data_IF_800867115396
#
_entry.id   IF_800867115396
#
_cell.length_a   1.000
_cell.length_b   1.000
_cell.length_c   1.000
_cell.angle_alpha   90.00
_cell.angle_beta   90.00
_cell.angle_gamma   90.00
#
_symmetry.space_group_name_H-M   'P 1'
#
loop_
_entity.id
_entity.type
_entity.pdbx_description
1 polymer ?
#
# COMPACT_ATOMS: atom_id res chain seq x y z
N UNK A 1 -33.92 -18.81 3.31
CA UNK A 1 -33.68 -18.13 4.04
C UNK A 1 -32.49 -16.96 3.99
N UNK A 2 -32.94 -15.99 3.46
CA UNK A 2 -32.70 -14.82 2.83
C UNK A 2 -31.72 -14.18 4.27
N UNK A 3 -30.33 -14.13 4.31
CA UNK A 3 -29.68 -13.48 4.87
C UNK A 3 -29.44 -12.03 4.85
N UNK A 4 -29.89 -11.21 5.89
CA UNK A 4 -29.63 -9.96 5.55
C UNK A 4 -28.04 -9.41 5.51
N UNK A 5 -27.64 -9.59 4.25
CA UNK A 5 -26.33 -9.54 3.75
C UNK A 5 -26.13 -7.96 3.22
N UNK A 6 -27.19 -6.99 2.83
CA UNK A 6 -27.31 -5.74 2.11
C UNK A 6 -27.46 -4.74 2.97
N UNK A 7 -27.87 -4.98 4.44
CA UNK A 7 -27.90 -3.73 5.02
C UNK A 7 -26.30 -3.38 5.88
N UNK A 8 -25.93 -4.34 6.63
CA UNK A 8 -24.90 -3.84 7.12
C UNK A 8 -23.67 -3.59 6.57
N UNK A 9 -23.39 -4.45 4.75
CA UNK A 9 -22.23 -3.98 4.41
C UNK A 9 -22.74 -2.36 2.77
N UNK A 10 -23.79 -1.99 3.19
CA UNK A 10 -24.17 -0.44 2.73
C UNK A 10 -24.05 0.38 3.67
N UNK A 11 -23.58 0.22 5.18
CA UNK A 11 -22.80 0.78 6.09
C UNK A 11 -21.98 1.41 6.23
N UNK A 12 -21.24 -0.09 6.34
CA UNK A 12 -19.48 -0.07 6.28
C UNK A 12 -19.11 0.68 5.20
N UNK A 13 -19.43 1.36 3.95
CA UNK A 13 -19.64 1.37 2.76
C UNK A 13 -18.86 2.96 3.00
N UNK A 14 -20.01 3.60 3.43
CA UNK A 14 -20.24 4.98 3.38
C UNK A 14 -19.52 5.72 5.31
N UNK A 15 -19.05 4.93 6.10
CA UNK A 15 -19.22 5.72 7.45
C UNK A 15 -18.36 4.49 8.22
N UNK A 16 -17.12 5.37 9.32
CA UNK A 16 -16.01 4.50 9.70
C UNK A 16 -16.35 3.33 10.47
N UNK A 17 -15.67 2.29 10.00
CA UNK A 17 -16.10 1.13 11.33
C UNK A 17 -15.49 1.52 12.46
N UNK A 18 -16.64 1.43 13.84
CA UNK A 18 -16.18 1.44 15.14
C UNK A 18 -15.52 -0.18 15.32
N UNK A 19 -14.72 0.11 16.46
CA UNK A 19 -13.87 -0.92 16.75
C UNK A 19 -13.64 -1.28 18.38
N UNK A 20 -13.79 -2.51 18.79
CA UNK A 20 -13.93 -2.86 20.32
C UNK A 20 -13.08 -2.49 20.92
N UNK A 21 -13.10 -1.82 21.97
CA UNK A 21 -12.51 -1.76 23.01
C UNK A 21 -11.01 -3.10 23.27
N UNK A 22 -10.15 -2.44 23.68
CA UNK A 22 -8.89 -3.29 23.42
C UNK A 22 -8.72 -4.41 22.36
N UNK A 23 -9.65 -4.20 21.23
CA UNK A 23 -9.43 -5.38 19.97
C UNK A 23 -7.82 -4.75 19.21
N UNK A 24 -8.08 -5.38 18.27
CA UNK A 24 -7.27 -4.79 16.84
C UNK A 24 -7.40 -3.34 16.57
N UNK A 25 -6.32 -2.43 16.54
CA UNK A 25 -6.14 -1.26 16.14
C UNK A 25 -6.47 -0.71 14.96
N UNK A 26 -6.88 0.25 14.69
CA UNK A 26 -6.86 0.84 12.86
C UNK A 26 -5.67 0.44 12.06
N UNK A 27 -3.83 0.74 12.96
CA UNK A 27 -3.17 0.12 11.85
C UNK A 27 -2.75 -1.69 11.75
N UNK A 28 -3.61 -2.37 13.06
CA UNK A 28 -3.60 -4.07 12.64
C UNK A 28 -4.68 -4.40 11.63
N UNK A 29 -5.92 -3.74 11.44
CA UNK A 29 -6.99 -3.47 10.82
C UNK A 29 -6.40 -3.69 9.24
N UNK A 30 -5.63 -2.32 9.11
CA UNK A 30 -5.44 -2.04 7.73
C UNK A 30 -4.34 -3.10 7.00
N UNK A 31 -3.24 -3.38 8.41
CA UNK A 31 -2.24 -4.35 7.87
C UNK A 31 -2.82 -5.69 7.00
N UNK A 32 -4.08 -6.52 8.06
CA UNK A 32 -4.61 -7.15 7.39
C UNK A 32 -5.40 -7.09 6.26
N UNK A 33 -6.13 -5.78 5.85
CA UNK A 33 -6.24 -6.14 4.66
C UNK A 33 -5.53 -5.61 3.10
N UNK A 34 -4.58 -4.84 3.76
CA UNK A 34 -3.87 -4.19 2.61
C UNK A 34 -2.49 -5.17 2.67
N UNK A 35 -2.27 -5.84 3.63
CA UNK A 35 -1.13 -6.65 2.93
C UNK A 35 -1.47 -7.85 2.72
N UNK A 36 -2.30 -8.25 2.05
CA UNK A 36 -2.82 -8.63 0.93
C UNK A 36 -2.77 -8.81 -0.51
N UNK A 37 -1.74 -8.96 -1.97
CA UNK A 37 -1.31 -8.55 -2.94
C UNK A 37 -2.72 -8.97 -3.86
N UNK A 38 -3.22 -9.87 -3.65
CA UNK A 38 -5.01 -9.93 -4.63
C UNK A 38 -5.55 -8.72 -3.70
N UNK A 39 -5.77 -8.40 -3.28
CA UNK A 39 -6.47 -7.84 -2.52
C UNK A 39 -6.39 -5.99 -3.01
N UNK A 40 -4.60 -5.71 -3.55
CA UNK A 40 -4.63 -4.51 -4.20
C UNK A 40 -4.19 -4.77 -5.16
N UNK A 41 -4.33 -5.75 -6.10
CA UNK A 41 -4.76 -5.53 -7.44
C UNK A 41 -5.88 -5.85 -8.25
N UNK A 42 -6.96 -6.10 -7.21
CA UNK A 42 -8.34 -6.51 -7.19
C UNK A 42 -9.23 -4.60 -7.05
N UNK A 43 -8.12 -3.87 -6.06
CA UNK A 43 -8.85 -2.72 -5.71
C UNK A 43 -8.69 -2.01 -6.76
N UNK A 44 -7.31 -1.97 -7.85
CA UNK A 44 -6.62 -1.16 -8.50
C UNK A 44 -7.48 -1.09 -10.05
N UNK A 45 -7.46 -2.77 -10.41
CA UNK A 45 -8.64 -2.80 -11.22
C UNK A 45 -10.15 -2.20 -11.08
N UNK A 46 -10.58 -2.15 -10.09
CA UNK A 46 -11.98 -2.00 -9.55
C UNK A 46 -12.26 -0.20 -9.86
N UNK A 47 -10.67 0.20 -9.18
CA UNK A 47 -10.62 1.92 -9.38
C UNK A 47 -10.36 2.08 -10.57
N UNK A 48 -10.30 1.47 -11.58
CA UNK A 48 -9.88 1.58 -12.70
C UNK A 48 -11.46 1.61 -13.57
N UNK A 49 -12.39 1.01 -12.76
CA UNK A 49 -14.17 0.98 -13.44
C UNK A 49 -14.03 -0.75 -13.73
N UNK A 50 -13.21 -1.32 -13.31
CA UNK A 50 -13.15 -2.87 -13.82
C UNK A 50 -14.55 -3.85 -12.76
N UNK A 51 -14.98 -3.74 -12.89
CA UNK A 51 -16.33 -4.65 -11.73
C UNK A 51 -16.79 -5.56 -12.12
N UNK A 52 -16.80 -6.23 -13.19
CA UNK A 52 -17.40 -7.42 -13.50
C UNK A 52 -16.38 -8.13 -13.10
N UNK A 53 -16.63 -9.98 -12.53
CA UNK A 53 -16.32 -10.91 -12.36
C UNK A 53 -15.37 -11.58 -13.44
N UNK A 54 -15.77 -11.72 -14.61
CA UNK A 54 -15.11 -12.40 -16.05
C UNK A 54 -14.61 -11.36 -16.31
N UNK A 55 -14.54 -10.08 -16.30
CA UNK A 55 -13.50 -8.67 -16.81
C UNK A 55 -12.16 -8.82 -15.60
N UNK A 56 -12.07 -9.04 -14.78
CA UNK A 56 -11.28 -9.43 -13.13
C UNK A 56 -10.07 -10.49 -13.54
N UNK A 57 -11.08 -11.74 -13.54
CA UNK A 57 -10.36 -13.04 -13.74
C UNK A 57 -9.69 -13.25 -16.01
N UNK A 58 -10.10 -12.12 -16.26
CA UNK A 58 -9.18 -11.70 -17.89
C UNK A 58 -8.09 -11.11 -17.66
N UNK A 59 -8.20 -9.99 -16.38
CA UNK A 59 -7.29 -9.03 -16.03
C UNK A 59 -6.03 -9.53 -15.16
N UNK A 60 -6.44 -10.44 -14.22
CA UNK A 60 -5.45 -10.81 -13.29
C UNK A 60 -5.48 -12.58 -13.36
N UNK A 61 -3.91 -13.31 -13.54
CA UNK A 61 -3.81 -14.46 -12.96
C UNK A 61 -4.44 -15.16 -11.74
N UNK A 62 -5.55 -14.81 -11.42
CA UNK A 62 -6.27 -15.54 -9.82
C UNK A 62 -7.02 -16.64 -10.23
N UNK A 63 -7.22 -17.35 -9.33
CA UNK A 63 -8.02 -18.52 -9.59
C UNK A 63 -9.48 -18.17 -9.14
N UNK A 64 -10.67 -18.24 -9.49
CA UNK A 64 -11.96 -18.67 -9.37
C UNK A 64 -12.13 -18.55 -8.20
N UNK A 65 -11.25 -19.26 -7.23
CA UNK A 65 -11.93 -19.62 -5.66
C UNK A 65 -10.81 -18.27 -5.20
N UNK A 66 -10.06 -18.08 -5.19
CA UNK A 66 -9.06 -17.05 -4.85
C UNK A 66 -9.85 -15.73 -5.12
N UNK A 67 -10.59 -15.82 -6.28
CA UNK A 67 -10.85 -14.22 -6.22
C UNK A 67 -12.36 -14.60 -5.84
N UNK A 68 -13.06 -15.39 -5.52
CA UNK A 68 -14.72 -15.48 -5.02
C UNK A 68 -14.44 -14.82 -3.69
N UNK A 69 -13.19 -15.31 -2.89
CA UNK A 69 -12.42 -15.44 -1.73
C UNK A 69 -12.47 -14.03 -1.09
N UNK A 70 -11.85 -12.92 -2.02
CA UNK A 70 -10.92 -11.98 -1.82
C UNK A 70 -12.52 -10.74 -2.28
N UNK A 71 -13.11 -11.56 -2.90
CA UNK A 71 -14.44 -10.21 -3.73
C UNK A 71 -15.37 -10.19 -2.17
N UNK A 72 -15.50 -11.09 -1.50
CA UNK A 72 -16.66 -11.79 -0.45
C UNK A 72 -15.89 -10.92 0.68
N UNK A 73 -14.36 -10.60 0.96
CA UNK A 73 -13.81 -10.36 1.49
C UNK A 73 -13.69 -8.80 1.80
N UNK A 74 -13.70 -8.18 0.56
CA UNK A 74 -13.76 -6.86 0.22
C UNK A 74 -15.19 -6.26 0.33
N UNK A 75 -15.99 -7.04 -0.23
CA UNK A 75 -17.64 -6.92 -0.01
C UNK A 75 -17.57 -6.43 1.62
N UNK A 76 -17.33 -7.82 2.86
CA UNK A 76 -17.86 -7.86 4.39
C UNK A 76 -16.88 -6.38 4.75
N UNK A 77 -15.70 -6.11 4.19
CA UNK A 77 -15.14 -5.00 4.69
C UNK A 77 -15.34 -3.93 4.10
N UNK A 78 -16.47 -3.43 3.16
CA UNK A 78 -17.05 -2.49 3.02
C UNK A 78 -16.04 -1.48 1.55
N UNK A 79 -15.33 -2.41 1.30
CA UNK A 79 -14.05 -2.01 0.06
C UNK A 79 -14.93 -1.80 -1.25
N UNK A 80 -16.11 -3.19 -1.55
CA UNK A 80 -16.64 -2.77 -2.42
C UNK A 80 -18.22 -3.41 -2.13
N UNK A 81 -19.21 -2.98 -3.23
CA UNK A 81 -20.48 -3.21 -3.14
C UNK A 81 -20.89 -3.94 -4.00
N UNK A 82 -21.42 -4.91 -3.82
CA UNK A 82 -21.97 -6.29 -4.92
C UNK A 82 -23.50 -5.77 -5.34
N UNK A 83 -23.32 -5.07 -6.94
CA UNK A 83 -24.43 -4.22 -7.28
C UNK A 83 -24.88 -5.77 -8.28
N UNK A 84 -25.87 -5.97 -8.18
CA UNK A 84 -26.99 -7.33 -9.19
C UNK A 84 -28.06 -6.18 -10.27
N UNK A 85 -27.55 -6.10 -11.47
CA UNK A 85 -28.45 -5.76 -12.35
C UNK A 85 -28.98 -6.41 -13.25
N UNK A 86 -28.89 -7.50 -13.13
CA UNK A 86 -29.94 -8.49 -13.91
C UNK A 86 -29.92 -9.95 -12.99
N UNK A 87 -31.54 -10.65 -13.16
CA UNK A 87 -31.80 -11.48 -12.08
C UNK A 87 -31.81 -12.99 -12.65
N UNK A 88 -31.50 -12.62 -14.15
CA UNK A 88 -31.88 -13.81 -14.78
C UNK A 88 -31.59 -13.86 -16.42
N UNK A 89 -30.10 -14.26 -16.58
CA UNK A 89 -29.37 -14.71 -15.80
C UNK A 89 -28.66 -13.42 -14.70
N UNK A 90 -28.17 -14.47 -13.85
CA UNK A 90 -27.48 -13.29 -12.18
C UNK A 90 -26.46 -12.57 -13.07
N UNK A 91 -26.58 -11.53 -13.20
CA UNK A 91 -25.12 -10.62 -13.11
C UNK A 91 -25.34 -9.57 -12.37
N UNK A 92 -23.71 -9.78 -11.97
CA UNK A 92 -23.72 -8.44 -10.53
C UNK A 92 -21.87 -8.01 -10.87
N UNK A 93 -21.69 -6.78 -10.13
CA UNK A 93 -20.82 -6.27 -10.69
C UNK A 93 -20.60 -5.62 -9.00
N UNK A 94 -18.95 -5.48 -9.18
CA UNK A 94 -18.29 -5.21 -7.78
C UNK A 94 -17.87 -3.40 -7.77
N UNK A 95 -18.59 -2.68 -6.88
CA UNK A 95 -18.47 -1.62 -7.36
C UNK A 95 -17.44 -0.91 -6.50
N UNK A 96 -17.07 0.20 -6.08
CA UNK A 96 -15.91 0.75 -5.32
C UNK A 96 -16.92 1.66 -4.79
N UNK A 97 -16.59 1.38 -3.47
CA UNK A 97 -17.14 2.41 -2.23
C UNK A 97 -16.58 3.52 -1.92
N UNK A 98 -16.58 4.73 -1.28
CA UNK A 98 -16.05 5.91 -0.64
C UNK A 98 -14.82 5.25 0.10
N UNK A 99 -15.12 4.36 1.00
CA UNK A 99 -14.09 3.34 1.52
C UNK A 99 -12.74 3.18 0.67
N UNK A 100 -12.94 2.20 -0.06
CA UNK A 100 -12.05 1.89 -1.41
C UNK A 100 -11.21 3.39 -1.99
N UNK A 101 -12.48 4.16 -2.68
CA UNK A 101 -11.64 5.21 -3.50
C UNK A 101 -10.92 6.20 -2.43
N UNK A 102 -10.79 6.36 -1.21
CA UNK A 102 -10.00 7.02 -0.23
C UNK A 102 -9.03 6.03 -0.53
N UNK A 103 -8.38 4.63 -0.54
CA UNK A 103 -7.00 4.44 -0.99
C UNK A 103 -6.30 4.97 -2.31
N UNK A 104 -6.90 5.76 -3.13
CA UNK A 104 -6.51 6.60 -3.75
C UNK A 104 -4.88 6.91 -3.35
N UNK A 105 -5.01 7.38 -2.54
CA UNK A 105 -3.13 8.10 -2.45
C UNK A 105 -2.41 7.04 -2.01
N UNK A 106 -2.42 5.86 -1.94
CA UNK A 106 -1.79 5.16 -0.98
C UNK A 106 -1.47 4.41 -2.34
N UNK A 107 -2.08 4.10 -3.36
CA UNK A 107 -2.20 3.43 -4.45
C UNK A 107 -1.17 4.32 -5.48
N UNK A 108 -1.11 5.70 -5.44
CA UNK A 108 -0.36 6.62 -5.98
C UNK A 108 0.71 6.80 -5.75
N UNK A 109 1.08 6.23 -4.21
CA UNK A 109 2.17 6.42 -3.74
C UNK A 109 3.11 4.85 -3.67
N UNK A 110 2.19 3.98 -3.69
CA UNK A 110 2.83 2.77 -4.16
C UNK A 110 3.28 2.59 -6.07
N UNK A 111 2.99 3.37 -6.60
CA UNK A 111 3.07 3.26 -7.67
C UNK A 111 4.20 4.22 -8.12
N UNK A 112 4.74 5.14 -7.44
CA UNK A 112 5.30 6.40 -7.72
C UNK A 112 6.74 5.51 -7.12
N UNK A 113 6.99 4.87 -5.79
CA UNK A 113 7.99 4.18 -5.58
C UNK A 113 8.41 3.36 -6.25
N UNK A 114 7.56 2.03 -6.66
CA UNK A 114 7.79 1.29 -7.75
C UNK A 114 8.73 1.65 -8.48
N UNK A 115 8.03 2.98 -9.37
CA UNK A 115 8.70 3.30 -10.52
C UNK A 115 9.65 4.25 -10.66
N UNK A 116 10.04 4.69 -9.35
CA UNK A 116 11.45 4.99 -9.20
C UNK A 116 12.71 4.11 -8.92
N UNK A 117 12.09 3.25 -7.89
CA UNK A 117 13.22 2.42 -7.32
C UNK A 117 13.27 1.18 -7.41
N UNK A 118 12.55 0.15 -8.47
CA UNK A 118 12.56 -0.74 -8.36
C UNK A 118 12.79 -0.98 -9.81
N UNK A 119 14.16 -1.62 -10.22
CA UNK A 119 14.96 -1.77 -11.79
C UNK A 119 13.66 -3.02 -12.46
N UNK A 120 13.33 -3.60 -11.33
CA UNK A 120 12.81 -5.13 -11.83
C UNK A 120 11.72 -4.89 -12.73
N UNK A 121 10.85 -3.69 -12.95
CA UNK A 121 9.77 -3.74 -14.21
C UNK A 121 10.62 -4.02 -15.08
N UNK A 122 10.49 -4.89 -16.37
CA UNK A 122 10.70 -5.36 -16.99
C UNK A 122 10.87 -4.26 -18.55
N UNK A 123 9.57 -3.15 -18.33
CA UNK A 123 9.18 -2.34 -18.98
C UNK A 123 9.01 -0.99 -18.46
N UNK A 124 9.78 -1.09 -17.03
CA UNK A 124 9.32 0.39 -16.67
C UNK A 124 7.78 0.52 -16.14
N UNK A 125 7.73 1.02 -15.14
CA UNK A 125 6.00 1.81 -14.83
C UNK A 125 5.58 3.09 -15.67
N UNK A 126 4.66 3.27 -16.47
CA UNK A 126 4.41 4.22 -16.96
C UNK A 126 4.26 5.59 -16.19
N UNK A 127 4.64 6.94 -16.70
CA UNK A 127 4.45 8.02 -16.12
C UNK A 127 2.92 7.93 -16.20
N UNK A 128 2.47 8.98 -15.23
CA UNK A 128 1.04 9.37 -15.21
C UNK A 128 1.25 11.24 -15.34
N UNK A 129 0.28 11.66 -15.76
CA UNK A 129 -0.04 13.17 -16.54
C UNK A 129 -1.14 13.37 -15.55
N UNK A 130 -1.13 14.75 -15.19
CA UNK A 130 -2.37 15.51 -14.21
C UNK A 130 -3.13 16.17 -15.15
N UNK A 131 -4.16 15.70 -15.86
CA UNK A 131 -5.18 16.13 -16.73
C UNK A 131 -5.25 17.77 -16.52
N UNK A 132 -5.20 17.92 -15.56
CA UNK A 132 -5.52 19.51 -14.85
C UNK A 132 -4.55 20.99 -15.56
N UNK A 133 -3.31 20.29 -15.06
CA UNK A 133 -1.98 21.29 -15.61
C UNK A 133 -1.45 20.67 -16.70
N UNK A 134 -2.31 19.33 -17.28
CA UNK A 134 -1.66 19.27 -18.45
C UNK A 134 -0.21 18.70 -18.48
N UNK A 135 0.61 18.32 -17.82
CA UNK A 135 1.90 17.66 -17.50
C UNK A 135 1.87 16.50 -16.46
N UNK A 136 2.88 16.10 -17.39
CA UNK A 136 3.80 14.89 -16.41
C UNK A 136 3.91 14.81 -14.89
N UNK A 137 3.38 14.36 -14.38
CA UNK A 137 4.15 14.88 -12.71
C UNK A 137 4.76 13.42 -12.02
N UNK A 138 5.03 14.00 -10.61
CA UNK A 138 5.46 12.72 -10.03
C UNK A 138 5.09 14.08 -8.39
N UNK A 139 4.15 12.52 -7.43
CA UNK A 139 3.21 13.41 -6.84
C UNK A 139 4.56 13.58 -5.33
N UNK A 140 4.53 14.49 -4.79
CA UNK A 140 4.55 15.52 -3.11
C UNK A 140 4.09 15.05 -2.55
N UNK A 141 4.50 14.28 -1.10
CA UNK A 141 3.57 14.65 -0.44
C UNK A 141 3.50 15.67 0.68
N UNK A 142 2.73 16.17 0.85
CA UNK A 142 2.80 17.54 2.17
C UNK A 142 1.75 17.52 3.09
N UNK A 143 1.78 18.04 3.42
CA UNK A 143 0.83 18.43 4.88
C UNK A 143 -0.69 19.08 4.50
N UNK A 144 -1.50 18.19 4.89
CA UNK A 144 -2.44 18.90 4.69
C UNK A 144 -2.98 20.63 5.65
N UNK A 145 -2.08 20.98 6.64
CA UNK A 145 -3.11 21.57 7.69
C UNK A 145 -1.82 22.79 6.77
N UNK A 146 -0.34 22.99 6.41
CA UNK A 146 0.00 23.88 6.08
C UNK A 146 0.54 23.94 4.58
N UNK A 147 0.19 23.07 3.81
CA UNK A 147 0.56 22.53 2.88
C UNK A 147 2.26 22.58 2.12
N UNK A 148 2.79 22.77 2.82
CA UNK A 148 4.45 22.13 2.89
C UNK A 148 4.85 20.95 2.61
N UNK A 149 6.26 20.93 1.74
CA UNK A 149 6.31 19.20 1.27
C UNK A 149 6.73 19.00 2.77
N UNK A 150 6.48 17.52 3.20
CA UNK A 150 7.19 16.74 3.98
C UNK A 150 8.01 15.37 3.90
N UNK A 151 8.58 14.69 4.30
CA UNK A 151 9.54 14.47 4.64
C UNK A 151 9.34 13.16 5.84
N UNK A 152 9.73 11.96 5.59
CA UNK A 152 9.48 10.74 7.18
C UNK A 152 9.69 11.87 8.48
N UNK A 153 11.31 12.49 8.44
CA UNK A 153 11.73 13.18 9.51
C UNK A 153 11.19 14.32 10.01
N UNK A 154 10.32 14.82 8.82
CA UNK A 154 9.44 16.08 9.26
C UNK A 154 8.02 15.76 10.11
N UNK A 155 7.85 14.56 10.41
CA UNK A 155 6.56 14.13 11.24
C UNK A 155 6.84 14.01 12.06
N UNK A 156 6.64 13.92 13.51
CA UNK A 156 6.77 13.13 14.59
C UNK A 156 5.53 12.11 15.25
N UNK A 157 5.85 11.22 15.49
CA UNK A 157 4.83 10.24 15.51
C UNK A 157 5.02 9.59 16.77
N UNK A 158 4.04 9.29 17.55
CA UNK A 158 3.41 8.61 18.87
C UNK A 158 2.84 7.98 19.12
N UNK A 159 2.67 6.89 19.57
CA UNK A 159 1.32 5.85 20.10
C UNK A 159 0.25 6.33 20.42
N UNK A 160 -0.55 6.65 19.85
CA UNK A 160 -1.95 6.80 20.50
C UNK A 160 -2.67 6.09 21.30
N UNK A 161 -3.45 6.34 22.21
CA UNK A 161 -4.57 5.72 23.36
C UNK A 161 -4.39 4.36 22.58
N UNK A 162 -4.97 3.80 21.60
CA UNK A 162 -4.89 2.50 21.28
C UNK A 162 -4.22 1.97 20.46
N UNK A 163 -3.39 2.82 20.60
CA UNK A 163 -1.35 2.27 19.73
C UNK A 163 -0.69 1.57 21.12
N UNK A 164 0.13 -0.27 20.31
CA UNK A 164 0.72 -0.86 20.80
C UNK A 164 0.82 -1.60 19.80
N UNK A 165 2.11 -2.23 19.56
CA UNK A 165 2.66 -3.12 18.62
C UNK A 165 1.81 -4.19 19.08
N UNK A 166 1.17 -4.83 19.85
CA UNK A 166 0.38 -6.10 20.34
C UNK A 166 -1.41 -5.92 19.86
N UNK A 167 -1.34 -4.50 19.58
CA UNK A 167 -2.59 -4.20 19.08
C UNK A 167 -2.63 -3.71 17.23
N UNK A 168 -1.56 -3.85 17.13
CA UNK A 168 -1.10 -3.61 15.14
C UNK A 168 -0.72 -4.57 14.59
N UNK A 169 0.16 -5.18 15.13
CA UNK A 169 0.11 -6.57 14.52
C UNK A 169 -0.88 -7.82 14.81
N UNK A 170 -1.75 -8.04 13.80
CA UNK A 170 -2.56 -8.94 13.51
C UNK A 170 -2.32 -10.59 14.00
N UNK A 171 -3.31 -11.15 15.03
CA UNK A 171 -2.48 -11.98 15.73
C UNK A 171 -2.93 -13.36 14.57
N UNK A 172 -3.74 -13.40 13.54
CA UNK A 172 -4.36 -14.11 12.38
C UNK A 172 -4.82 -13.54 11.17
N UNK A 173 -3.57 -13.60 9.82
CA UNK A 173 -3.98 -13.44 8.44
C UNK A 173 -2.66 -13.58 7.66
N UNK A 174 -1.66 -14.55 7.44
CA UNK A 174 -1.54 -15.39 6.56
C UNK A 174 -0.50 -16.25 7.06
N UNK A 175 -1.62 -17.74 6.40
CA UNK A 175 -1.03 -18.92 6.67
C UNK A 175 0.16 -18.73 5.06
N UNK A 176 1.61 -19.64 6.16
CA UNK A 176 2.88 -19.40 5.35
C UNK A 176 2.42 -19.75 4.00
N UNK A 177 2.61 -19.26 2.73
CA UNK A 177 2.86 -19.91 1.56
C UNK A 177 4.01 -19.88 1.08
N UNK A 178 5.07 -21.28 0.75
CA UNK A 178 6.31 -21.19 0.62
C UNK A 178 6.41 -20.16 -0.60
N UNK A 179 7.61 -19.45 -0.47
CA UNK A 179 8.72 -19.04 -1.43
C UNK A 179 8.58 -19.09 -3.00
N UNK A 180 8.57 -20.66 -3.03
CA UNK A 180 9.12 -20.98 -4.35
C UNK A 180 8.29 -21.14 -5.66
N UNK A 181 7.06 -20.69 -5.55
CA UNK A 181 5.96 -21.03 -6.96
C UNK A 181 5.90 -19.58 -7.32
N UNK A 182 5.87 -18.33 -6.61
CA UNK A 182 5.47 -16.76 -6.27
C UNK A 182 6.56 -16.42 -7.79
N UNK A 183 7.68 -16.72 -7.68
CA UNK A 183 8.79 -16.21 -8.43
C UNK A 183 8.80 -16.31 -10.13
N UNK A 184 7.97 -17.07 -10.56
CA UNK A 184 8.63 -17.40 -11.69
C UNK A 184 6.70 -17.39 -12.54
N UNK A 185 5.96 -16.78 -12.25
CA UNK A 185 4.34 -16.51 -12.94
C UNK A 185 4.60 -15.15 -12.88
N UNK A 186 5.15 -14.36 -14.21
CA UNK A 186 4.44 -12.93 -14.54
C UNK A 186 3.29 -12.51 -14.09
N UNK A 187 3.51 -11.36 -13.76
CA UNK A 187 2.18 -9.79 -13.29
C UNK A 187 2.31 -9.58 -11.83
N UNK A 188 3.60 -9.42 -11.24
CA UNK A 188 3.65 -8.18 -9.96
C UNK A 188 3.57 -6.55 -10.30
N UNK A 189 2.53 -6.08 -10.34
CA UNK A 189 2.78 -4.60 -10.67
C UNK A 189 3.52 -4.41 -9.39
N UNK A 190 3.97 -4.71 -8.28
CA UNK A 190 4.44 -4.58 -6.97
C UNK A 190 5.13 -5.34 -5.96
N UNK A 191 6.31 -5.79 -6.84
CA UNK A 191 6.92 -6.87 -6.04
C UNK A 191 7.94 -6.56 -5.14
N UNK A 192 8.36 -5.61 -5.06
CA UNK A 192 9.40 -5.23 -3.76
C UNK A 192 8.54 -4.49 -2.64
N UNK A 193 7.20 -3.61 -3.27
CA UNK A 193 5.86 -3.23 -2.03
C UNK A 193 5.32 -4.79 -1.40
N UNK A 194 5.16 -5.55 -1.84
CA UNK A 194 4.58 -6.40 -1.26
C UNK A 194 5.69 -7.65 -0.55
N UNK A 195 7.06 -7.04 -0.80
CA UNK A 195 8.19 -8.06 0.24
C UNK A 195 7.87 -6.84 1.37
N UNK A 196 7.67 -5.41 1.51
CA UNK A 196 7.76 -4.60 2.11
C UNK A 196 6.35 -4.53 3.03
N UNK A 197 5.07 -4.97 2.37
CA UNK A 197 4.26 -5.00 3.37
C UNK A 197 2.94 -6.01 3.34
N UNK A 198 3.89 -7.34 2.53
CA UNK A 198 2.73 -8.13 2.51
C UNK A 198 2.38 -9.40 3.54
N UNK A 199 3.84 -8.64 4.75
CA UNK A 199 3.57 -9.46 5.55
C UNK A 199 3.27 -8.86 6.76
N UNK A 200 2.35 -9.15 7.76
CA UNK A 200 2.50 -8.45 9.18
C UNK A 200 3.81 -7.72 9.95
N UNK A 201 4.69 -8.85 9.74
CA UNK A 201 5.72 -8.29 10.61
C UNK A 201 6.91 -7.66 9.71
N UNK A 202 6.45 -7.50 8.40
CA UNK A 202 7.46 -6.87 7.39
C UNK A 202 7.34 -5.43 7.79
N UNK A 203 6.16 -5.14 7.61
CA UNK A 203 5.37 -4.23 8.09
C UNK A 203 5.81 -2.92 9.18
N UNK A 204 5.28 -3.93 10.69
CA UNK A 204 5.72 -3.93 11.62
C UNK A 204 6.95 -3.43 12.04
N UNK A 205 7.95 -4.29 11.76
CA UNK A 205 9.76 -3.88 11.16
C UNK A 205 9.56 -2.92 10.45
N UNK A 206 9.05 -2.01 9.25
CA UNK A 206 9.47 -1.23 8.62
C UNK A 206 8.86 0.04 9.55
N UNK A 207 7.67 -0.29 10.58
CA UNK A 207 7.26 1.13 11.07
C UNK A 207 8.44 1.12 12.63
N UNK A 208 9.06 0.14 12.77
CA UNK A 208 9.71 0.39 14.08
C UNK A 208 10.84 1.19 13.57
N UNK A 209 11.59 0.56 12.27
CA UNK A 209 12.66 1.30 11.83
C UNK A 209 12.52 3.17 11.55
N UNK A 210 11.22 3.14 10.89
CA UNK A 210 10.81 4.52 10.63
C UNK A 210 11.01 5.17 12.25
N UNK A 211 10.72 4.57 13.31
CA UNK A 211 10.36 5.22 14.72
C UNK A 211 11.73 5.15 15.10
N UNK A 212 13.17 4.84 14.40
CA UNK A 212 14.45 4.84 14.69
C UNK A 212 14.93 3.68 15.42
N UNK A 213 14.20 2.69 15.37
CA UNK A 213 15.05 1.35 15.94
C UNK A 213 15.93 0.55 14.99
N UNK A 214 17.39 0.65 15.34
CA UNK A 214 18.07 0.33 14.37
C UNK A 214 18.55 -1.14 15.00
N UNK A 215 18.59 -1.57 16.39
CA UNK A 215 19.05 -2.41 16.70
C UNK A 215 18.39 -3.77 16.42
N UNK A 216 19.20 -5.24 16.02
CA UNK A 216 18.55 -6.61 16.36
C UNK A 216 17.51 -6.69 17.42
N UNK A 217 18.04 -6.58 18.57
CA UNK A 217 17.51 -6.91 19.70
C UNK A 217 16.17 -5.63 20.00
N UNK A 218 16.31 -4.48 19.91
CA UNK A 218 15.37 -3.76 19.86
C UNK A 218 14.21 -3.94 19.27
N UNK A 219 14.35 -4.78 17.87
CA UNK A 219 13.18 -5.34 17.10
C UNK A 219 12.68 -6.38 17.77
N UNK A 220 13.33 -7.25 18.06
CA UNK A 220 12.74 -8.12 18.77
C UNK A 220 11.75 -7.95 19.80
N UNK A 221 12.21 -6.90 20.69
CA UNK A 221 11.66 -6.49 21.90
C UNK A 221 10.51 -5.89 21.65
N UNK A 222 10.79 -5.03 20.78
CA UNK A 222 9.61 -3.88 20.29
C UNK A 222 8.05 -4.85 19.69
N UNK A 223 8.75 -5.72 18.62
CA UNK A 223 7.60 -6.66 18.00
C UNK A 223 7.21 -7.91 18.65
N UNK A 224 7.58 -7.93 19.71
CA UNK A 224 7.66 -9.19 20.70
C UNK A 224 7.48 -10.88 19.30
N UNK A 225 7.88 -10.37 18.44
CA UNK A 225 8.37 -11.02 16.99
C UNK A 225 9.43 -12.36 17.56
N UNK A 226 9.25 -13.66 16.94
CA UNK A 226 10.25 -14.65 17.00
C UNK A 226 11.57 -13.83 16.43
N UNK A 227 12.92 -14.29 16.97
CA UNK A 227 14.15 -13.83 16.54
C UNK A 227 14.24 -14.23 15.47
N UNK A 228 14.31 -15.50 14.58
CA UNK A 228 14.53 -16.04 13.05
C UNK A 228 13.45 -15.09 12.16
N UNK A 229 12.38 -14.47 13.12
CA UNK A 229 11.54 -14.34 12.06
C UNK A 229 12.10 -12.20 11.42
N UNK A 230 12.48 -11.66 12.66
CA UNK A 230 13.13 -10.47 12.64
C UNK A 230 14.19 -10.85 11.89
N UNK A 231 15.39 -11.91 11.92
CA UNK A 231 16.45 -11.83 10.85
C UNK A 231 16.13 -12.21 9.79
N UNK A 232 15.34 -13.01 9.23
CA UNK A 232 14.81 -13.37 8.09
C UNK A 232 14.25 -11.86 7.46
N UNK A 233 13.37 -10.94 8.09
CA UNK A 233 12.91 -9.47 7.54
C UNK A 233 13.83 -8.60 7.67
N UNK A 234 14.89 -8.67 8.42
CA UNK A 234 15.87 -7.79 8.38
C UNK A 234 16.85 -8.04 6.95
N UNK A 235 16.85 -9.35 6.45
CA UNK A 235 17.69 -9.73 5.30
C UNK A 235 17.20 -9.53 4.09
N UNK A 236 15.83 -9.77 4.28
CA UNK A 236 15.38 -9.57 2.93
C UNK A 236 15.16 -7.56 2.94
N UNK A 237 14.69 -7.10 3.75
CA UNK A 237 15.43 -5.26 3.30
C UNK A 237 15.84 -4.86 3.04
N UNK A 238 17.19 -5.96 3.83
CA UNK A 238 18.78 -5.62 2.96
C UNK A 238 18.96 -5.72 1.77
N UNK A 239 18.70 -7.15 1.18
CA UNK A 239 18.58 -7.84 -0.11
C UNK A 239 17.58 -6.87 -0.86
N UNK A 240 17.00 -6.04 -0.84
CA UNK A 240 16.26 -4.99 -1.47
C UNK A 240 16.63 -3.88 -1.62
N UNK A 241 17.52 -3.94 -0.78
CA UNK A 241 18.17 -2.20 -0.80
C UNK A 241 17.40 -1.33 0.68
N UNK A 242 16.36 -1.86 1.11
CA UNK A 242 15.48 -0.90 2.14
C UNK A 242 16.25 -0.36 3.09
N UNK A 243 17.04 -1.23 3.68
CA UNK A 243 17.59 -1.57 4.95
C UNK A 243 19.48 -1.46 4.66
N UNK A 244 20.23 -0.74 5.49
CA UNK A 244 22.03 -1.43 5.60
C UNK A 244 22.31 -1.59 6.40
N UNK A 245 22.70 -2.68 6.79
CA UNK A 245 22.91 -3.33 8.13
C UNK A 245 24.99 -2.58 7.99
N UNK A 246 25.13 -1.92 9.46
CA UNK A 246 26.02 -1.51 8.91
C UNK A 246 26.89 -1.93 10.65
N UNK A 247 28.27 -2.33 10.86
CA UNK A 247 28.62 -2.57 11.95
C UNK A 247 28.97 -1.15 12.75
N UNK A 248 28.53 -1.45 14.03
CA UNK A 248 29.03 -0.08 15.24
C UNK A 248 30.62 0.02 15.12
N UNK A 249 31.01 1.92 15.05
CA UNK A 249 32.55 1.63 15.35
C UNK A 249 33.23 1.58 16.10
N UNK A 250 32.05 1.81 17.47
CA UNK A 250 32.66 1.73 18.73
C UNK A 250 31.98 0.23 19.58
N UNK A 251 31.59 -0.89 18.55
CA UNK A 251 31.26 -2.20 19.04
C UNK A 251 30.76 -2.59 17.77
N UNK A 252 32.36 -3.71 17.55
CA UNK A 252 32.45 -4.03 16.26
C UNK A 252 31.51 -5.38 16.23
N UNK A 253 31.28 -5.65 17.29
CA UNK A 253 30.34 -6.65 17.49
C UNK A 253 28.57 -6.61 16.92
N UNK A 254 28.41 -5.49 16.77
CA UNK A 254 27.07 -4.99 16.85
C UNK A 254 26.95 -4.57 15.21
N UNK A 255 25.28 -5.00 14.72
CA UNK A 255 25.30 -4.22 13.43
C UNK A 255 24.22 -3.72 14.02
N UNK A 256 23.50 -2.84 13.03
CA UNK A 256 22.76 -1.61 13.07
C UNK A 256 22.14 -1.54 11.97
N UNK A 257 20.46 -1.63 11.75
CA UNK A 257 19.35 -1.80 10.94
C UNK A 257 19.58 -0.27 10.41
N UNK A 258 19.78 0.67 9.16
CA UNK A 258 19.46 1.59 8.60
C UNK A 258 18.93 2.13 7.93
N UNK A 259 17.61 3.07 7.70
CA UNK A 259 16.95 3.11 6.34
C UNK A 259 17.94 3.62 5.23
N UNK A 260 17.70 3.40 4.20
CA UNK A 260 18.36 4.04 3.14
C UNK A 260 17.63 5.08 2.59
N UNK A 261 18.29 5.69 1.27
CA UNK A 261 17.76 6.49 0.75
C UNK A 261 16.08 5.85 0.06
N UNK A 262 16.53 4.78 -0.64
CA UNK A 262 14.95 4.18 -0.84
C UNK A 262 14.30 3.58 0.01
N UNK A 263 14.60 3.15 1.31
CA UNK A 263 13.69 3.19 2.26
C UNK A 263 12.97 4.14 2.73
N UNK A 264 13.84 5.39 2.88
CA UNK A 264 13.13 6.78 3.50
C UNK A 264 11.98 6.80 2.35
N UNK A 265 12.37 6.56 1.34
CA UNK A 265 11.29 7.13 0.36
C UNK A 265 9.94 6.56 -0.20
N UNK A 266 10.21 5.64 1.09
CA UNK A 266 8.46 4.08 1.26
C UNK A 266 8.13 4.80 1.72
N UNK A 267 7.92 6.29 2.78
CA UNK A 267 7.63 6.52 3.78
C UNK A 267 5.68 7.33 3.23
N UNK A 268 6.13 7.74 1.83
CA UNK A 268 4.30 8.35 1.84
C UNK A 268 3.30 7.07 1.64
N UNK A 269 3.92 6.28 0.82
CA UNK A 269 3.16 4.58 1.47
C UNK A 269 2.26 4.20 2.63
N UNK A 270 3.67 4.39 3.63
CA UNK A 270 3.23 3.81 4.93
C UNK A 270 2.18 5.25 5.57
N UNK A 271 2.40 6.93 5.34
CA UNK A 271 1.58 7.74 5.35
C UNK A 271 -0.16 7.65 5.05
N UNK A 272 0.29 7.22 3.76
CA UNK A 272 -1.48 7.29 3.35
C UNK A 272 -2.16 6.18 3.49
N UNK A 273 -1.29 4.98 3.88
CA UNK A 273 -2.25 4.29 4.74
C UNK A 273 -2.44 3.77 5.91
N UNK A 274 -1.42 4.35 6.75
CA UNK A 274 -2.03 4.94 8.11
C UNK A 274 -3.13 5.94 8.21
N UNK A 275 -3.12 7.04 7.28
CA UNK A 275 -4.52 8.08 6.98
C UNK A 275 -5.34 7.07 6.58
N UNK A 276 -5.45 6.63 6.05
CA UNK A 276 -6.73 5.69 5.93
C UNK A 276 -7.25 4.69 6.82
N UNK A 277 -6.25 4.26 7.33
CA UNK A 277 -6.50 3.20 8.51
C UNK A 277 -7.29 4.11 9.62
N UNK A 278 -6.91 5.16 9.95
CA UNK A 278 -7.13 5.93 11.52
C UNK A 278 -8.45 6.42 10.81
N UNK A 279 -8.66 6.94 9.62
CA UNK A 279 -9.96 7.83 8.81
C UNK A 279 -11.35 6.76 8.76
N UNK A 280 -10.87 5.17 8.84
CA UNK A 280 -12.22 4.39 8.13
C UNK A 280 -11.93 3.72 9.67
N UNK A 281 -11.18 3.51 10.61
CA UNK A 281 -11.24 2.16 11.59
C UNK A 281 -11.05 3.40 12.71
N UNK A 282 -12.21 3.59 13.84
CA UNK A 282 -12.05 4.31 15.15
C UNK A 282 -12.32 3.22 16.34
N UNK A 283 -11.19 3.48 17.09
CA UNK A 283 -11.19 2.83 18.49
C UNK A 283 -11.92 3.90 19.55
N UNK A 284 -12.34 3.36 20.17
CA UNK A 284 -13.27 4.21 21.27
C UNK A 284 -12.20 4.82 21.91
N UNK A 285 -10.57 4.40 22.62
CA UNK A 285 -9.78 4.80 23.11
C UNK A 285 -9.26 5.98 22.48
N UNK A 286 -9.28 6.30 21.20
CA UNK A 286 -8.33 7.10 20.35
C UNK A 286 -7.83 6.16 19.17
N UNK A 287 -6.58 7.50 18.68
CA UNK A 287 -6.09 7.05 17.34
C UNK A 287 -5.11 6.13 18.05
N UNK A 288 -4.64 5.12 17.13
CA UNK A 288 -3.50 4.32 17.25
C UNK A 288 -2.02 4.88 16.97
N UNK A 289 -1.93 5.82 16.15
CA UNK A 289 -0.92 6.84 15.85
C UNK A 289 -1.39 8.00 15.82
N UNK A 290 -0.86 9.48 16.76
CA UNK A 290 -0.69 10.45 17.08
C UNK A 290 0.59 10.94 15.99
N UNK A 291 -0.18 11.71 14.90
CA UNK A 291 1.15 12.24 13.28
C UNK A 291 0.78 13.61 13.84
N UNK A 292 2.03 14.58 13.79
CA UNK A 292 2.69 15.79 14.00
C UNK A 292 3.27 16.52 12.99
N UNK A 293 2.83 17.55 12.10
CA UNK A 293 4.17 17.97 11.51
C UNK A 293 4.86 19.04 11.97
N UNK A 294 6.15 18.40 12.19
CA UNK A 294 7.08 19.75 13.26
C UNK A 294 7.36 20.83 13.05
N UNK A 295 6.82 21.19 11.72
CA UNK A 295 7.17 22.86 10.64
C UNK A 295 5.74 23.57 11.17
N UNK A 296 4.58 23.03 11.41
CA UNK A 296 3.56 23.74 11.63
C UNK A 296 2.96 23.04 13.32
N UNK A 297 3.13 22.29 13.59
CA UNK A 297 3.13 21.76 14.57
C UNK A 297 1.62 21.30 14.74
N UNK A 298 1.00 20.97 13.64
CA UNK A 298 -0.83 20.72 13.54
C UNK A 298 -0.46 19.18 13.56
N UNK A 299 -1.85 18.68 13.59
CA UNK A 299 -1.81 17.14 12.98
C UNK A 299 -1.60 16.94 12.04
N UNK A 300 -0.89 15.97 11.07
CA UNK A 300 -0.06 16.01 10.16
C UNK A 300 -1.37 14.59 9.43
N UNK A 301 -1.78 15.55 8.18
CA UNK A 301 -2.54 14.83 7.16
C UNK A 301 -1.89 14.89 6.00
N UNK A 302 -1.66 13.73 5.64
CA UNK A 302 -0.56 13.42 4.29
C UNK A 302 -1.70 13.42 3.06
N UNK A 303 -1.46 14.80 2.27
CA UNK A 303 -2.08 15.48 0.76
C UNK A 303 -0.81 15.41 -0.11
N UNK A 304 -1.47 14.76 -1.32
CA UNK A 304 -0.20 14.41 -2.56
C UNK A 304 -0.88 15.74 -3.74
N UNK A 305 0.24 16.42 -3.86
CA UNK A 305 0.33 17.24 -4.49
C UNK A 305 0.75 17.10 -5.90
N UNK A 306 0.71 17.99 -6.90
CA UNK A 306 1.40 17.84 -7.98
C UNK A 306 2.68 18.34 -8.34
N UNK A 307 3.82 17.88 -8.55
CA UNK A 307 5.09 18.48 -8.50
C UNK A 307 5.02 19.93 -9.71
N UNK A 308 4.57 19.82 -10.81
CA UNK A 308 4.31 21.23 -11.56
C UNK A 308 3.26 22.21 -11.08
N UNK A 309 2.16 22.15 -10.68
CA UNK A 309 1.36 23.33 -10.46
C UNK A 309 1.01 23.48 -8.72
N UNK A 310 1.83 22.43 -8.30
CA UNK A 310 1.34 22.44 -6.58
C UNK A 310 -0.07 21.82 -6.28
N UNK A 311 -0.91 22.08 -7.28
CA UNK A 311 -2.40 21.29 -7.07
C UNK A 311 -2.53 20.14 -5.99
N UNK A 312 -3.77 19.85 -5.45
CA UNK A 312 -3.88 18.91 -4.64
C UNK A 312 -4.21 17.51 -5.69
N UNK A 313 -4.11 16.48 -5.54
CA UNK A 313 -3.89 15.43 -6.75
C UNK A 313 -5.22 14.79 -6.68
N UNK A 314 -6.63 14.40 -7.69
CA UNK A 314 -7.36 13.67 -7.32
C UNK A 314 -7.12 12.57 -8.40
N UNK A 315 -7.71 11.49 -8.28
CA UNK A 315 -7.40 10.31 -9.05
C UNK A 315 -8.47 10.20 -9.85
N UNK A 316 -9.55 11.43 -10.36
CA UNK A 316 -10.01 11.59 -11.52
C UNK A 316 -9.29 12.71 -12.66
N UNK A 317 -8.32 13.52 -11.96
CA UNK A 317 -7.72 13.83 -12.73
C UNK A 317 -6.01 13.60 -13.38
N UNK A 318 -6.55 12.23 -13.40
CA UNK A 318 -5.01 11.84 -13.22
C UNK A 318 -5.03 10.43 -14.70
N UNK A 319 -4.51 11.00 -15.55
CA UNK A 319 -4.35 9.70 -16.85
C UNK A 319 -2.82 9.01 -16.89
N UNK A 320 -3.05 7.76 -17.30
CA UNK A 320 -1.74 7.31 -17.29
C UNK A 320 -1.09 7.10 -19.10
N UNK A 321 -0.09 7.44 -18.92
CA UNK A 321 0.68 8.12 -20.47
C UNK A 321 0.78 6.48 -21.04
N UNK A 322 0.51 6.25 -21.82
CA UNK A 322 0.52 4.82 -22.59
C UNK A 322 2.09 5.06 -23.13
N UNK A 323 3.25 4.23 -23.06
CA UNK A 323 4.50 3.72 -22.99
C UNK A 323 4.48 4.00 -24.69
N UNK A 324 5.06 5.21 -25.82
CA UNK A 324 5.52 5.04 -26.74
C UNK A 324 6.86 3.56 -26.82
N UNK A 325 6.41 1.95 -27.61
CA UNK A 325 7.43 1.37 -27.79
C UNK A 325 8.56 2.03 -28.53
N UNK A 326 9.66 1.50 -28.03
CA UNK A 326 10.94 1.93 -28.73
C UNK A 326 10.90 1.95 -30.28
N UNK A 327 10.59 2.83 -31.39
CA UNK A 327 10.48 2.78 -32.62
C UNK A 327 11.35 1.38 -32.57
N UNK A 328 10.95 0.78 -33.59
CA UNK A 328 11.77 -0.84 -34.28
C UNK A 328 12.53 0.02 -35.76
N UNK A 329 13.92 0.59 -35.33
CA UNK A 329 14.95 0.90 -35.82
C UNK A 329 15.50 -0.32 -36.85
N UNK A 330 14.74 -1.06 -37.32
CA UNK A 330 15.29 -1.91 -38.53
C UNK A 330 15.75 -1.15 -38.95
N UNK A 331 17.00 -1.54 -39.88
CA UNK A 331 17.26 -0.54 -40.90
C UNK A 331 16.82 -1.28 -42.24
N UNK A 332 15.95 -0.51 -43.02
CA UNK A 332 15.75 -0.94 -44.16
C UNK A 332 17.36 -1.22 -44.91
N UNK A 333 16.86 -2.71 -45.00
CA UNK A 333 18.08 -3.12 -46.27
C UNK A 333 17.40 -2.37 -47.66
N UNK A 334 18.27 -1.37 -48.31
CA UNK A 334 18.09 -0.90 -49.28
C UNK A 334 18.96 -2.29 -50.27
N UNK A 335 17.72 -2.69 -51.45
CA UNK A 335 18.20 -3.15 -52.52
C UNK A 335 18.82 -2.63 -53.13
N UNK A 336 20.19 -3.42 -53.12
CA UNK A 336 21.18 -2.42 -54.47
C UNK A 336 20.89 -3.31 -55.40
N UNK A 337 20.59 -2.49 -56.68
CA UNK A 337 20.31 -3.08 -57.75
C UNK A 337 21.44 -3.85 -58.53
N UNK A 338 21.35 -4.74 -59.07
CA UNK A 338 22.40 -5.23 -60.41
C UNK A 338 21.64 -6.23 -60.89
#
# INVERSE_FOLDING_TARGET
MTLDLDGGSAELATHPTRLEPGATNAVGRMLGLLGDEWTLLILRQALQGVGRFGQLMDALPISNSVLTGRLNLLVREGLLRRNVYQTNPLRAEYVVTPRSRALWPFMLAIWEWERQWVQDHADGLPAMHHDTCGHDFSPLMSCGGCGKAVEAKDVAAEWGPSGAWSRSVPESATRRRSDAEVVRSTAGLFPETMMIFGNRWASALLGAAFRGVTRFSDFEANLAAPPTLVADRLRAFCAIGVLSATQNDRRPDWVEYRLTAKGRAFYPVVAASLQWAEDWFVAPEGPALVQVHRACDEPFVATFRCDQCHEVLHGHEISIVPREEPGDDTPSRREDPR
#
